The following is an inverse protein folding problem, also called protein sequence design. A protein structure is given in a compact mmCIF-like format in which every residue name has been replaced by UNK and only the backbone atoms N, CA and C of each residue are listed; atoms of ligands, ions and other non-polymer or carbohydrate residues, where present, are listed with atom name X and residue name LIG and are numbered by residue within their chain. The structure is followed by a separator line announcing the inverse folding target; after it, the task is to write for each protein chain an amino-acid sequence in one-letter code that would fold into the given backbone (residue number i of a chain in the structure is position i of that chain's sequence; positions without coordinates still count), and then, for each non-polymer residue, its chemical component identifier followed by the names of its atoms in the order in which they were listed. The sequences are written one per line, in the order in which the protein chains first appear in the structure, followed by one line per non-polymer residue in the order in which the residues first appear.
data_IF_724554889266
#
_entry.id   IF_724554889266
#
_cell.length_a   1.000
_cell.length_b   1.000
_cell.length_c   1.000
_cell.angle_alpha   90.00
_cell.angle_beta   90.00
_cell.angle_gamma   90.00
#
_symmetry.space_group_name_H-M   'P 1'
#
loop_
_entity.id
_entity.type
_entity.pdbx_description
1 polymer ?
#
# COMPACT_ATOMS: atom_id res chain seq x y z
N UNK A 1 -16.94 -0.67 8.59
CA UNK A 1 -17.98 -0.69 7.94
C UNK A 1 -18.15 -1.40 6.61
N UNK A 2 -19.27 -2.17 6.79
CA UNK A 2 -19.49 -3.03 5.36
C UNK A 2 -20.31 -2.62 5.14
N UNK A 3 -20.09 -2.49 3.50
CA UNK A 3 -21.36 -2.14 2.78
C UNK A 3 -21.26 -3.60 1.59
N UNK A 4 -23.03 -3.39 1.43
CA UNK A 4 -23.21 -4.69 0.60
C UNK A 4 -24.07 -3.93 -0.63
N UNK A 5 -23.00 -4.50 -1.58
CA UNK A 5 -23.54 -4.19 -3.31
C UNK A 5 -24.50 -5.04 -3.88
N UNK A 6 -25.74 -5.06 -3.82
CA UNK A 6 -26.51 -6.40 -4.46
C UNK A 6 -26.74 -5.71 -6.06
N UNK A 7 -25.86 -6.17 -6.97
CA UNK A 7 -26.28 -6.25 -8.81
C UNK A 7 -27.50 -6.76 -8.56
N UNK A 8 -29.09 -6.65 -9.06
CA UNK A 8 -29.70 -7.13 -9.55
C UNK A 8 -30.04 -8.15 -10.16
N UNK A 9 -30.74 -9.21 -10.25
CA UNK A 9 -30.73 -10.23 -11.43
C UNK A 9 -29.89 -10.86 -11.43
N UNK A 10 -29.80 -12.08 -12.45
CA UNK A 10 -27.93 -12.64 -12.35
C UNK A 10 -28.38 -14.23 -12.83
N UNK A 11 -27.40 -14.81 -13.79
CA UNK A 11 -28.15 -16.24 -13.91
C UNK A 11 -29.39 -16.31 -15.51
N UNK A 12 -29.89 -17.32 -15.10
CA UNK A 12 -31.60 -17.58 -16.35
C UNK A 12 -32.32 -16.35 -15.59
N UNK A 13 -32.42 -15.21 -14.55
CA UNK A 13 -32.99 -14.15 -14.77
C UNK A 13 -32.36 -13.26 -15.10
N UNK A 14 -32.72 -12.76 -16.53
CA UNK A 14 -32.37 -11.70 -17.43
C UNK A 14 -32.49 -10.47 -16.45
N UNK A 15 -33.43 -10.07 -16.02
CA UNK A 15 -34.17 -9.04 -15.43
C UNK A 15 -35.08 -8.53 -16.41
N UNK A 16 -35.12 -7.31 -17.41
CA UNK A 16 -35.44 -6.71 -18.19
C UNK A 16 -34.97 -6.74 -19.31
N UNK A 17 -35.56 -7.27 -20.67
CA UNK A 17 -34.41 -7.21 -21.58
C UNK A 17 -35.40 -6.04 -22.93
N UNK A 18 -34.78 -5.33 -23.36
CA UNK A 18 -34.85 -4.52 -24.14
C UNK A 18 -33.72 -3.67 -25.23
N UNK A 19 -33.49 -3.58 -26.13
CA UNK A 19 -32.69 -3.04 -27.06
C UNK A 19 -31.31 -3.49 -26.74
N UNK A 20 -30.98 -4.64 -27.27
CA UNK A 20 -30.23 -5.39 -26.93
C UNK A 20 -29.57 -5.52 -25.86
N UNK A 21 -29.86 -5.27 -24.61
CA UNK A 21 -29.31 -5.26 -23.28
C UNK A 21 -29.96 -5.62 -22.21
N UNK A 22 -29.47 -6.45 -21.42
CA UNK A 22 -30.17 -7.35 -20.60
C UNK A 22 -29.66 -6.76 -18.96
N UNK A 23 -30.85 -6.51 -18.33
CA UNK A 23 -30.70 -5.70 -16.66
C UNK A 23 -29.25 -6.22 -15.85
N UNK A 24 -29.28 -7.70 -16.06
CA UNK A 24 -28.52 -8.60 -14.88
C UNK A 24 -26.65 -7.73 -15.26
N UNK A 25 -26.49 -7.87 -16.37
CA UNK A 25 -25.57 -7.43 -17.35
C UNK A 25 -24.97 -5.86 -16.80
N UNK A 26 -25.77 -4.63 -16.73
CA UNK A 26 -25.55 -3.61 -16.78
C UNK A 26 -25.67 -3.74 -15.02
N UNK A 27 -26.89 -4.20 -13.87
CA UNK A 27 -26.10 -4.18 -13.32
C UNK A 27 -25.49 -5.08 -12.04
N UNK A 28 -24.56 -5.45 -13.15
CA UNK A 28 -23.29 -6.33 -12.60
C UNK A 28 -21.58 -5.06 -12.70
N UNK A 29 -22.36 -4.89 -13.96
CA UNK A 29 -21.09 -3.98 -14.28
C UNK A 29 -21.04 -2.57 -13.30
N UNK A 30 -22.24 -1.78 -13.29
CA UNK A 30 -22.46 -1.12 -12.79
C UNK A 30 -21.72 -0.91 -11.06
N UNK A 31 -22.47 -2.16 -10.25
CA UNK A 31 -21.77 -2.46 -9.02
C UNK A 31 -20.52 -2.56 -8.62
N UNK A 32 -19.55 -3.38 -9.84
CA UNK A 32 -18.23 -3.22 -9.55
C UNK A 32 -17.46 -2.32 -10.20
N UNK A 33 -18.47 -0.68 -10.96
CA UNK A 33 -17.22 0.05 -11.28
C UNK A 33 -17.58 1.12 -9.48
N UNK A 34 -18.95 0.64 -9.19
CA UNK A 34 -19.36 1.25 -7.83
C UNK A 34 -17.84 0.88 -6.40
N UNK A 35 -17.51 -0.91 -6.80
CA UNK A 35 -16.44 -1.16 -5.59
C UNK A 35 -15.42 -0.57 -6.01
N UNK A 36 -15.00 -0.42 -7.57
CA UNK A 36 -13.83 -0.30 -7.83
C UNK A 36 -13.71 1.59 -7.55
N UNK A 37 -14.91 2.23 -7.11
CA UNK A 37 -14.20 3.47 -7.19
C UNK A 37 -13.92 3.55 -5.37
N UNK A 38 -15.16 2.78 -4.69
CA UNK A 38 -14.74 2.82 -3.29
C UNK A 38 -13.53 2.40 -2.46
N UNK A 39 -12.92 1.59 -3.60
CA UNK A 39 -11.79 0.55 -2.71
C UNK A 39 -10.56 1.73 -2.35
N UNK A 40 -10.60 2.97 -2.46
CA UNK A 40 -10.27 3.75 -1.86
C UNK A 40 -10.36 4.41 -0.57
N UNK A 41 -11.61 4.05 -0.21
CA UNK A 41 -12.32 4.17 0.88
C UNK A 41 -11.90 3.87 1.86
N UNK A 42 -12.17 4.04 3.51
CA UNK A 42 -11.68 2.53 4.60
C UNK A 42 -13.53 1.85 4.95
N UNK A 43 -13.86 1.04 3.98
CA UNK A 43 -15.17 0.42 4.01
C UNK A 43 -14.73 -0.68 3.61
N UNK A 44 -15.27 -1.98 4.00
CA UNK A 44 -15.66 -3.28 3.54
C UNK A 44 -16.46 -3.73 2.47
N UNK A 45 -16.33 -3.90 1.06
CA UNK A 45 -17.07 -3.96 0.46
C UNK A 45 -17.63 -5.06 -0.10
N UNK A 46 -18.70 -5.49 0.02
CA UNK A 46 -19.21 -6.72 -0.79
C UNK A 46 -20.19 -6.82 -1.41
N UNK A 47 -19.82 -7.86 -2.77
CA UNK A 47 -21.06 -7.91 -3.66
C UNK A 47 -22.21 -9.76 -3.09
N UNK A 48 -23.08 -9.10 -3.44
CA UNK A 48 -24.35 -10.38 -3.25
C UNK A 48 -23.90 -11.65 -4.33
N UNK A 49 -23.49 -11.00 -5.69
CA UNK A 49 -22.59 -11.65 -6.55
C UNK A 49 -21.66 -10.68 -7.30
N UNK A 50 -20.63 -11.52 -7.61
CA UNK A 50 -19.36 -11.01 -8.29
C UNK A 50 -19.09 -11.44 -9.92
N UNK A 51 -20.04 -12.71 -10.25
CA UNK A 51 -20.31 -12.95 -11.66
C UNK A 51 -21.79 -13.25 -12.24
N UNK A 52 -21.95 -13.45 -13.59
CA UNK A 52 -23.18 -14.25 -13.52
C UNK A 52 -23.81 -15.40 -12.80
N UNK A 53 -23.96 -15.27 -11.76
CA UNK A 53 -25.17 -15.88 -10.55
C UNK A 53 -26.40 -16.11 -10.27
N UNK A 54 -26.97 -17.01 -10.99
CA UNK A 54 -28.49 -16.89 -10.48
C UNK A 54 -28.60 -16.70 -8.91
N UNK A 55 -29.23 -15.96 -8.07
CA UNK A 55 -29.98 -15.69 -6.86
C UNK A 55 -30.92 -15.41 -6.36
N UNK A 56 -31.81 -15.89 -5.20
CA UNK A 56 -32.84 -15.84 -5.27
C UNK A 56 -32.92 -14.61 -4.28
N UNK A 57 -34.03 -14.16 -3.99
CA UNK A 57 -34.03 -12.63 -3.51
C UNK A 57 -34.24 -12.73 -1.78
N UNK A 58 -34.45 -13.75 -0.82
CA UNK A 58 -34.06 -14.37 0.32
C UNK A 58 -32.53 -14.55 0.04
N UNK A 59 -31.97 -15.78 -1.10
CA UNK A 59 -30.70 -15.42 -0.67
C UNK A 59 -29.36 -14.48 -0.78
N UNK A 60 -30.31 -13.39 -1.48
CA UNK A 60 -29.13 -11.78 -1.30
C UNK A 60 -29.39 -11.12 0.17
N UNK A 61 -30.44 -11.26 0.99
CA UNK A 61 -30.82 -11.21 2.24
C UNK A 61 -30.12 -11.64 3.20
N UNK A 62 -29.80 -13.35 2.86
CA UNK A 62 -29.11 -14.01 3.46
C UNK A 62 -27.54 -13.52 3.94
N UNK A 63 -27.01 -13.44 2.67
CA UNK A 63 -25.75 -13.01 2.25
C UNK A 63 -25.27 -11.98 3.13
N UNK A 64 -26.08 -10.79 2.86
CA UNK A 64 -26.28 -9.50 3.56
C UNK A 64 -26.17 -9.51 4.80
N UNK A 65 -27.28 -10.18 5.45
CA UNK A 65 -27.21 -10.52 6.54
C UNK A 65 -26.60 -11.41 7.61
N UNK A 66 -26.02 -12.26 6.89
CA UNK A 66 -24.30 -13.20 7.32
C UNK A 66 -23.44 -12.57 7.75
N UNK A 67 -23.05 -11.74 6.68
CA UNK A 67 -21.97 -10.84 6.44
C UNK A 67 -22.04 -9.72 7.72
N UNK A 68 -23.31 -9.80 8.43
CA UNK A 68 -23.79 -8.25 9.45
C UNK A 68 -23.28 -6.87 8.66
N UNK A 69 -23.57 -7.14 7.16
CA UNK A 69 -23.66 -5.52 6.57
C UNK A 69 -23.84 -4.45 7.11
N UNK A 70 -23.31 -3.48 7.49
CA UNK A 70 -23.97 -2.02 7.92
C UNK A 70 -24.75 -1.14 6.99
N UNK A 71 -24.73 -1.19 5.72
CA UNK A 71 -26.03 -0.70 4.53
C UNK A 71 -25.85 -1.55 3.51
N UNK A 72 -27.21 -1.91 2.61
CA UNK A 72 -27.61 -2.40 1.44
C UNK A 72 -27.59 -1.55 0.63
N UNK A 73 -26.81 -1.69 -0.53
CA UNK A 73 -27.59 -1.12 -1.36
C UNK A 73 -27.83 -1.42 -3.21
N UNK A 74 -28.82 -1.63 -3.49
CA UNK A 74 -29.46 -2.79 -4.49
C UNK A 74 -28.95 -1.94 -5.52
N UNK A 75 -28.83 -2.30 -6.93
CA UNK A 75 -28.77 -1.51 -8.28
C UNK A 75 -29.48 -2.67 -9.17
N UNK A 76 -30.33 -1.53 -9.91
CA UNK A 76 -31.29 -1.90 -10.71
C UNK A 76 -31.13 -1.48 -11.96
N UNK A 77 -31.88 -1.18 -13.32
CA UNK A 77 -32.29 -0.73 -13.92
C UNK A 77 -33.88 -1.32 -14.53
N UNK A 78 -34.84 -0.24 -14.67
CA UNK A 78 -35.92 0.12 -14.99
C UNK A 78 -36.49 -0.74 -16.14
N UNK A 79 -37.71 -0.61 -16.36
CA UNK A 79 -38.83 -0.83 -17.94
C UNK A 79 -39.96 -0.48 -17.34
N UNK A 80 -40.61 -0.69 -18.43
CA UNK A 80 -41.99 -0.36 -18.02
C UNK A 80 -42.68 0.99 -19.04
N UNK A 81 -41.74 1.52 -20.08
CA UNK A 81 -42.05 2.59 -20.90
C UNK A 81 -41.84 4.32 -19.97
N UNK A 82 -40.86 4.24 -18.99
CA UNK A 82 -40.73 5.21 -18.72
C UNK A 82 -39.26 5.74 -19.07
N UNK A 83 -38.33 6.98 -18.28
CA UNK A 83 -37.42 7.46 -18.52
C UNK A 83 -36.67 8.11 -17.13
N UNK A 84 -35.50 7.83 -17.16
CA UNK A 84 -35.19 8.36 -15.29
C UNK A 84 -34.64 7.68 -14.70
N UNK A 85 -34.15 8.46 -13.92
CA UNK A 85 -34.23 8.06 -12.16
C UNK A 85 -34.89 7.99 -10.93
N UNK A 86 -34.80 6.72 -10.00
CA UNK A 86 -35.42 6.88 -9.05
C UNK A 86 -35.21 5.65 -7.91
N UNK A 87 -35.44 6.07 -6.71
CA UNK A 87 -35.13 5.13 -5.54
C UNK A 87 -35.63 4.56 -4.61
N UNK A 88 -35.76 3.35 -3.94
CA UNK A 88 -36.92 2.59 -3.30
C UNK A 88 -35.96 2.22 -2.02
N UNK A 89 -36.42 2.78 -0.90
CA UNK A 89 -36.98 2.40 0.42
C UNK A 89 -38.17 1.19 1.05
N UNK A 90 -38.17 0.39 1.92
CA UNK A 90 -39.12 -0.62 2.48
C UNK A 90 -39.98 0.51 3.05
N UNK A 91 -41.74 0.36 2.37
CA UNK A 91 -42.65 0.66 3.04
C UNK A 91 -42.26 1.25 4.61
N UNK A 92 -42.10 0.19 5.50
CA UNK A 92 -41.72 0.52 6.42
C UNK A 92 -40.83 1.04 7.00
N UNK A 93 -39.71 1.55 6.43
CA UNK A 93 -38.36 2.29 6.62
C UNK A 93 -38.60 3.21 7.32
N UNK A 94 -37.30 2.99 8.54
CA UNK A 94 -36.95 3.75 9.68
C UNK A 94 -36.85 5.88 8.66
N UNK A 95 -36.79 6.50 9.72
CA UNK A 95 -36.31 7.78 10.02
C UNK A 95 -34.74 7.66 8.95
N UNK A 96 -33.71 7.21 9.85
CA UNK A 96 -32.46 6.82 9.35
C UNK A 96 -32.25 6.27 8.09
N UNK A 97 -33.02 5.45 7.50
CA UNK A 97 -32.83 4.67 6.25
C UNK A 97 -33.13 6.00 5.45
N UNK A 98 -34.41 6.77 5.26
CA UNK A 98 -34.63 7.96 4.81
C UNK A 98 -33.69 9.39 4.64
N UNK A 99 -33.06 8.83 5.92
CA UNK A 99 -31.92 10.14 5.09
C UNK A 99 -30.81 9.88 4.99
N UNK A 100 -30.47 8.71 4.91
CA UNK A 100 -29.62 8.08 4.24
C UNK A 100 -29.91 8.19 2.77
N UNK A 101 -30.89 7.41 2.62
CA UNK A 101 -31.12 7.63 1.08
C UNK A 101 -31.55 9.43 0.58
N UNK A 102 -32.26 10.03 1.18
CA UNK A 102 -32.42 11.20 0.67
C UNK A 102 -30.57 11.60 0.07
N UNK A 103 -29.11 11.46 0.89
CA UNK A 103 -28.02 11.61 0.45
C UNK A 103 -28.20 11.19 -0.70
N UNK A 104 -27.70 10.21 -0.77
CA UNK A 104 -27.51 9.06 -1.88
C UNK A 104 -28.41 9.69 -3.29
N UNK A 105 -29.47 9.70 -3.15
CA UNK A 105 -30.62 9.58 -4.50
C UNK A 105 -30.30 11.21 -4.66
N UNK A 106 -30.25 12.41 -3.82
CA UNK A 106 -30.02 13.52 -4.29
C UNK A 106 -28.71 13.78 -5.24
N UNK A 107 -27.48 13.03 -4.89
CA UNK A 107 -26.17 13.23 -5.61
C UNK A 107 -26.61 12.34 -6.89
N UNK A 108 -27.03 11.54 -7.26
CA UNK A 108 -27.27 10.52 -8.34
C UNK A 108 -28.34 11.49 -9.22
N UNK A 109 -29.31 11.87 -8.37
CA UNK A 109 -30.56 12.56 -9.45
C UNK A 109 -29.62 14.07 -10.07
N UNK A 110 -28.85 14.74 -9.18
CA UNK A 110 -27.96 15.72 -9.74
C UNK A 110 -27.19 15.36 -10.86
N UNK A 111 -26.39 13.79 -10.79
CA UNK A 111 -26.03 13.74 -12.31
C UNK A 111 -27.13 13.42 -13.40
N UNK A 112 -28.08 12.54 -12.92
CA UNK A 112 -28.71 12.46 -14.20
C UNK A 112 -29.41 13.72 -14.82
N UNK A 113 -29.53 14.79 -13.87
CA UNK A 113 -30.54 15.99 -14.23
C UNK A 113 -29.42 16.66 -14.91
N UNK A 114 -28.38 16.68 -14.72
CA UNK A 114 -27.05 16.93 -15.33
C UNK A 114 -26.74 16.31 -16.87
N UNK A 115 -27.30 15.28 -16.84
CA UNK A 115 -27.19 14.69 -18.54
C UNK A 115 -28.36 14.42 -19.06
N UNK A 116 -29.60 15.27 -18.52
CA UNK A 116 -31.07 15.69 -19.28
C UNK A 116 -31.94 14.72 -19.14
N UNK A 117 -32.03 13.85 -17.91
CA UNK A 117 -32.81 12.53 -17.48
C UNK A 117 -33.73 12.81 -16.24
N UNK A 118 -34.58 12.98 -16.38
CA UNK A 118 -35.90 12.78 -15.10
C UNK A 118 -35.38 12.28 -13.56
N UNK A 119 -35.73 13.18 -12.98
CA UNK A 119 -35.37 12.50 -11.49
C UNK A 119 -36.52 12.19 -10.99
N UNK A 120 -37.74 10.91 -10.66
CA UNK A 120 -38.72 10.45 -10.66
C UNK A 120 -39.07 10.44 -9.48
N UNK A 121 -37.98 10.69 -8.53
CA UNK A 121 -38.20 10.63 -7.19
C UNK A 121 -38.15 9.73 -6.05
N UNK A 122 -38.17 9.81 -4.79
CA UNK A 122 -37.79 8.83 -3.87
C UNK A 122 -39.08 8.58 -3.42
N UNK A 123 -38.78 6.91 -3.62
CA UNK A 123 -39.75 5.83 -3.34
C UNK A 123 -40.14 5.05 -2.67
N UNK A 124 -41.13 4.31 -2.22
CA UNK A 124 -40.99 3.39 -1.09
C UNK A 124 -42.07 1.99 -1.85
N UNK A 125 -41.61 0.95 -1.82
CA UNK A 125 -42.33 -0.38 -2.15
C UNK A 125 -41.51 -1.33 -0.89
N UNK A 126 -42.65 -2.36 -1.24
CA UNK A 126 -42.34 -3.71 0.06
C UNK A 126 -41.39 -4.98 -1.06
N UNK A 127 -40.19 -4.38 -1.63
CA UNK A 127 -39.06 -5.07 -2.36
C UNK A 127 -38.68 -6.50 -1.46
N UNK A 128 -38.75 -7.40 -1.55
CA UNK A 128 -37.74 -8.36 -0.56
C UNK A 128 -36.52 -8.02 0.10
N UNK A 129 -35.80 -7.45 -1.01
CA UNK A 129 -34.48 -7.41 -0.41
C UNK A 129 -34.52 -6.29 0.31
N UNK A 130 -35.20 -4.83 0.39
CA UNK A 130 -35.63 -3.87 1.13
C UNK A 130 -36.28 -4.07 2.89
N UNK A 131 -37.09 -5.22 2.49
CA UNK A 131 -37.56 -5.47 3.50
C UNK A 131 -36.82 -6.78 4.37
N UNK A 132 -36.39 -7.61 4.13
CA UNK A 132 -35.62 -8.68 4.63
C UNK A 132 -34.29 -8.65 4.62
N UNK A 133 -33.37 -7.42 4.55
CA UNK A 133 -32.11 -7.77 4.76
C UNK A 133 -32.58 -6.79 6.34
N UNK A 134 -31.71 -6.80 7.28
CA UNK A 134 -31.58 -6.88 8.88
C UNK A 134 -30.79 -5.10 8.98
N UNK A 135 -30.33 -4.51 7.91
CA UNK A 135 -29.85 -2.67 7.79
C UNK A 135 -30.38 -2.27 7.23
N UNK A 136 -29.87 -0.85 6.89
CA UNK A 136 -30.69 -0.02 6.14
C UNK A 136 -30.61 0.08 4.50
N UNK A 137 -31.68 -0.19 4.12
CA UNK A 137 -31.36 -0.70 2.66
C UNK A 137 -31.63 0.56 1.72
N UNK A 138 -31.36 0.81 0.27
CA UNK A 138 -31.47 1.37 -0.51
C UNK A 138 -31.52 0.39 -1.68
N UNK A 139 -32.26 0.49 -3.69
CA UNK A 139 -32.56 0.41 -4.14
C UNK A 139 -32.48 1.52 -5.22
N UNK A 140 -31.86 1.22 -6.02
CA UNK A 140 -31.59 2.19 -7.10
C UNK A 140 -32.39 1.71 -8.94
N UNK A 141 -33.01 2.09 -9.25
CA UNK A 141 -33.36 2.06 -10.33
C UNK A 141 -32.82 3.17 -11.58
N UNK A 142 -31.88 2.60 -11.83
CA UNK A 142 -31.02 3.74 -12.91
C UNK A 142 -31.28 3.54 -14.57
N UNK A 143 -31.95 4.47 -15.03
CA UNK A 143 -32.96 4.79 -16.22
C UNK A 143 -33.70 3.41 -16.96
N UNK A 144 -34.45 3.33 -17.60
CA UNK A 144 -35.39 2.13 -18.33
C UNK A 144 -34.75 1.86 -19.32
N UNK A 145 -34.55 0.64 -19.43
CA UNK A 145 -34.12 -0.53 -20.55
C UNK A 145 -34.67 -0.51 -22.12
N UNK A 146 -35.81 -0.06 -22.04
CA UNK A 146 -36.83 -0.46 -23.07
C UNK A 146 -37.11 0.93 -23.73
N UNK A 147 -36.76 1.59 -22.90
CA UNK A 147 -36.83 3.34 -23.50
C UNK A 147 -35.44 3.63 -24.16
N UNK A 148 -35.69 4.09 -25.50
CA UNK A 148 -34.10 3.73 -26.73
C UNK A 148 -33.34 4.96 -26.47
N UNK A 149 -33.56 6.27 -25.86
CA UNK A 149 -32.82 7.28 -25.16
C UNK A 149 -31.83 6.91 -23.91
N UNK A 150 -32.79 6.02 -22.96
CA UNK A 150 -31.81 5.12 -21.61
C UNK A 150 -31.56 4.57 -22.12
N UNK A 151 -31.44 3.35 -23.11
CA UNK A 151 -30.71 2.56 -23.16
C UNK A 151 -29.50 2.65 -24.32
N UNK A 152 -29.70 3.94 -25.14
CA UNK A 152 -28.50 4.52 -25.73
C UNK A 152 -27.56 4.77 -24.79
N UNK A 153 -27.51 5.46 -23.70
CA UNK A 153 -26.41 5.61 -22.56
C UNK A 153 -26.24 4.62 -21.49
N UNK A 154 -27.25 3.68 -21.98
CA UNK A 154 -26.85 2.44 -20.67
C UNK A 154 -25.79 1.89 -21.68
N UNK A 155 -25.53 1.70 -22.82
CA UNK A 155 -24.89 1.45 -23.25
C UNK A 155 -23.78 1.75 -23.89
N UNK A 156 -23.22 3.04 -23.28
CA UNK A 156 -21.94 3.81 -23.55
C UNK A 156 -21.35 3.07 -21.84
N UNK A 157 -20.00 2.91 -22.04
CA UNK A 157 -19.59 2.40 -20.85
C UNK A 157 -18.78 3.63 -20.26
N UNK A 158 -18.28 4.51 -20.54
CA UNK A 158 -17.82 5.98 -20.08
C UNK A 158 -19.31 6.60 -19.03
N UNK A 159 -20.50 6.48 -19.79
CA UNK A 159 -21.70 6.53 -19.06
C UNK A 159 -22.16 5.54 -17.94
N UNK A 160 -21.98 4.66 -17.95
CA UNK A 160 -21.58 3.94 -16.68
C UNK A 160 -20.94 3.71 -15.64
N UNK A 161 -18.92 4.42 -16.12
CA UNK A 161 -18.53 4.53 -15.23
C UNK A 161 -19.02 5.70 -14.45
N UNK A 162 -19.18 7.39 -15.55
CA UNK A 162 -20.08 8.40 -14.74
C UNK A 162 -20.97 7.92 -13.53
N UNK A 163 -21.58 7.32 -13.97
CA UNK A 163 -22.71 6.64 -12.91
C UNK A 163 -22.32 6.46 -11.50
N UNK A 164 -21.66 5.58 -11.76
CA UNK A 164 -20.82 4.95 -10.74
C UNK A 164 -20.21 5.61 -10.08
N UNK A 165 -20.05 6.74 -10.42
CA UNK A 165 -18.65 7.64 -9.86
C UNK A 165 -20.20 8.04 -8.77
N UNK A 166 -21.12 8.40 -9.23
CA UNK A 166 -22.69 9.30 -8.84
C UNK A 166 -22.26 8.73 -8.06
N UNK A 167 -23.04 7.87 -7.75
CA UNK A 167 -23.60 6.35 -6.66
C UNK A 167 -22.86 6.31 -5.63
N UNK A 168 -21.05 6.20 -6.21
CA UNK A 168 -20.36 6.03 -5.04
C UNK A 168 -19.83 6.92 -4.28
N UNK A 169 -20.24 8.82 -5.13
CA UNK A 169 -20.62 9.53 -4.29
C UNK A 169 -21.24 10.11 -3.11
N UNK A 170 -22.32 9.73 -3.81
CA UNK A 170 -23.52 8.80 -2.85
C UNK A 170 -23.59 8.52 -1.89
N UNK A 171 -22.74 7.27 -1.86
CA UNK A 171 -22.92 6.30 -0.53
C UNK A 171 -21.40 7.00 0.64
N UNK A 172 -20.71 7.68 -0.08
CA UNK A 172 -19.56 8.37 0.41
C UNK A 172 -20.17 8.94 1.58
N UNK A 173 -21.09 10.08 0.87
CA UNK A 173 -21.34 11.05 1.65
C UNK A 173 -22.38 10.96 2.56
N UNK A 174 -23.51 9.71 2.24
CA UNK A 174 -24.49 9.15 3.23
C UNK A 174 -23.82 8.27 4.42
N UNK A 175 -23.05 7.76 4.29
CA UNK A 175 -22.50 6.86 5.26
C UNK A 175 -21.01 6.96 5.98
N UNK A 176 -20.16 8.81 5.26
CA UNK A 176 -19.68 9.50 6.06
C UNK A 176 -18.46 8.17 5.84
N UNK A 177 -17.95 7.63 4.62
CA UNK A 177 -17.17 6.94 4.71
C UNK A 177 -15.51 7.92 4.13
N UNK A 178 -14.79 7.30 5.04
CA UNK A 178 -13.33 8.08 4.88
C UNK A 178 -12.34 7.31 4.18
N UNK A 179 -11.55 8.03 3.43
CA UNK A 179 -10.47 8.05 3.07
C UNK A 179 -9.57 6.61 3.41
N UNK A 180 -9.24 5.61 2.70
CA UNK A 180 -8.16 4.46 3.39
C UNK A 180 -6.94 5.69 4.08
N UNK A 181 -6.26 5.28 5.08
CA UNK A 181 -5.52 6.03 5.57
C UNK A 181 -4.31 5.93 5.02
N UNK A 182 -3.42 6.46 4.04
CA UNK A 182 -2.27 5.80 3.20
C UNK A 182 -1.09 5.67 4.56
N UNK A 183 -0.45 4.43 4.19
CA UNK A 183 0.56 4.61 5.31
C UNK A 183 1.52 5.55 4.97
N UNK A 184 2.19 6.08 5.89
CA UNK A 184 2.58 7.59 6.23
C UNK A 184 3.98 7.26 5.58
N UNK A 185 4.33 7.65 4.65
CA UNK A 185 5.72 7.50 3.91
C UNK A 185 7.00 7.79 4.36
N UNK A 186 7.70 7.04 4.39
CA UNK A 186 9.39 7.12 5.08
C UNK A 186 10.09 7.91 4.73
N UNK A 187 9.84 9.08 5.11
CA UNK A 187 10.87 9.75 4.61
C UNK A 187 13.06 9.51 3.87
N UNK A 188 13.32 10.03 2.72
CA UNK A 188 14.57 9.74 2.59
C UNK A 188 15.65 10.86 3.74
N UNK A 189 14.92 11.79 3.70
CA UNK A 189 15.62 13.08 4.72
C UNK A 189 15.16 13.38 6.04
N UNK A 190 15.58 12.51 6.46
CA UNK A 190 14.87 12.17 7.93
C UNK A 190 16.18 11.96 8.98
N UNK A 191 16.19 11.91 10.35
CA UNK A 191 16.83 11.00 11.10
C UNK A 191 17.06 9.86 10.97
N UNK A 192 17.81 8.99 10.99
CA UNK A 192 16.79 7.64 11.46
C UNK A 192 16.52 7.01 12.50
N UNK A 193 15.72 6.66 12.56
CA UNK A 193 14.62 6.14 13.55
C UNK A 193 15.27 4.81 14.23
N UNK A 194 16.56 3.93 13.69
CA UNK A 194 16.82 2.74 14.29
C UNK A 194 18.09 3.24 14.92
N UNK A 195 18.95 2.50 15.79
CA UNK A 195 19.87 2.38 16.55
C UNK A 195 20.88 1.48 16.29
N UNK A 196 22.19 1.89 15.87
CA UNK A 196 23.00 1.01 15.19
C UNK A 196 23.24 -0.17 15.95
N UNK A 197 22.67 -0.52 17.17
CA UNK A 197 22.67 -1.64 18.00
C UNK A 197 21.44 -2.43 17.19
N UNK A 198 20.64 -2.09 16.50
CA UNK A 198 19.09 -2.56 16.25
C UNK A 198 19.63 -3.28 14.99
N UNK A 199 20.46 -2.43 13.89
CA UNK A 199 20.91 -2.66 12.73
C UNK A 199 21.92 -3.68 12.74
N UNK A 200 23.38 -4.08 13.43
CA UNK A 200 23.87 -5.14 14.19
C UNK A 200 22.86 -6.51 14.31
N UNK A 201 22.23 -6.11 15.25
CA UNK A 201 21.21 -7.29 15.68
C UNK A 201 20.57 -7.90 14.89
N UNK A 202 19.87 -7.09 13.59
CA UNK A 202 18.95 -7.51 12.90
C UNK A 202 19.86 -8.45 11.62
N UNK A 203 21.28 -8.21 11.59
CA UNK A 203 21.69 -9.14 10.86
C UNK A 203 22.53 -9.88 11.23
N UNK A 204 22.94 -9.78 12.47
CA UNK A 204 23.21 -11.08 12.60
C UNK A 204 22.57 -12.48 13.26
N UNK A 205 21.04 -11.80 13.55
CA UNK A 205 19.84 -12.43 13.84
C UNK A 205 19.64 -13.60 12.23
N UNK A 206 20.22 -12.88 11.48
CA UNK A 206 19.80 -13.75 10.01
C UNK A 206 21.13 -14.43 9.17
N UNK A 207 22.02 -13.54 9.46
CA UNK A 207 23.94 -13.94 8.84
C UNK A 207 24.59 -13.75 9.94
N UNK A 208 24.53 -15.15 11.34
CA UNK A 208 25.62 -14.56 12.21
C UNK A 208 27.27 -14.24 11.98
N UNK A 209 27.13 -14.70 10.79
CA UNK A 209 28.65 -14.86 10.33
C UNK A 209 29.10 -13.10 8.82
N UNK A 210 28.05 -12.63 9.13
CA UNK A 210 27.98 -11.28 8.48
C UNK A 210 29.10 -10.11 9.11
N UNK A 211 30.14 -9.63 8.33
CA UNK A 211 30.96 -8.64 9.29
C UNK A 211 29.89 -7.30 9.84
N UNK A 212 30.46 -6.97 10.48
CA UNK A 212 29.55 -5.79 10.96
C UNK A 212 30.20 -4.30 10.65
N UNK A 213 29.52 -3.53 9.65
CA UNK A 213 29.47 -2.45 9.04
C UNK A 213 28.64 -1.29 9.24
N UNK A 214 27.76 -1.62 10.35
CA UNK A 214 26.96 -0.67 10.39
C UNK A 214 27.68 0.99 11.02
N UNK A 215 28.66 0.83 11.68
CA UNK A 215 29.35 2.00 11.61
C UNK A 215 29.04 2.84 10.63
N UNK A 216 30.02 2.29 9.53
CA UNK A 216 29.92 2.50 8.35
C UNK A 216 28.82 3.61 7.33
N UNK A 217 27.55 2.66 7.66
CA UNK A 217 26.53 3.26 7.30
C UNK A 217 25.88 4.86 8.38
N UNK A 218 25.80 4.48 9.60
CA UNK A 218 25.71 5.22 10.31
C UNK A 218 26.72 6.98 10.17
N UNK A 219 28.17 6.65 9.76
CA UNK A 219 29.10 7.77 9.09
C UNK A 219 28.56 8.05 7.73
N UNK A 220 28.45 7.67 6.95
CA UNK A 220 28.04 7.69 5.56
C UNK A 220 26.08 8.67 5.78
N UNK A 221 25.55 7.87 6.29
CA UNK A 221 23.99 8.84 6.44
C UNK A 221 24.32 10.68 7.17
N UNK A 222 25.50 10.70 7.61
CA UNK A 222 25.65 12.06 8.84
C UNK A 222 26.25 12.52 7.11
N UNK A 223 26.94 12.06 6.33
CA UNK A 223 28.15 12.69 5.28
C UNK A 223 26.93 12.81 4.01
N UNK A 224 25.76 12.38 3.91
CA UNK A 224 25.18 12.52 2.40
C UNK A 224 23.85 12.99 3.18
N UNK A 225 23.45 13.30 4.43
CA UNK A 225 22.47 13.74 4.56
C UNK A 225 20.81 12.87 4.77
N UNK A 226 21.31 11.33 4.27
CA UNK A 226 20.04 10.66 3.96
C UNK A 226 19.82 9.42 5.60
N UNK A 227 18.55 9.39 5.63
CA UNK A 227 19.02 7.98 6.95
C UNK A 227 19.21 6.87 6.30
N UNK A 228 20.25 6.33 7.34
CA UNK A 228 21.67 5.28 7.11
C UNK A 228 20.60 3.98 7.01
N UNK A 229 19.81 4.18 8.20
CA UNK A 229 18.56 2.85 8.49
C UNK A 229 17.64 2.39 7.29
N UNK A 230 17.40 3.04 6.36
CA UNK A 230 16.73 2.84 4.99
C UNK A 230 17.90 2.26 3.50
N UNK A 231 18.72 2.67 3.78
CA UNK A 231 19.83 2.02 3.12
C UNK A 231 20.60 0.65 3.36
N UNK A 232 20.41 0.80 4.71
CA UNK A 232 21.36 -0.09 5.18
C UNK A 232 19.84 -1.10 5.40
N UNK A 233 18.75 -1.52 5.00
CA UNK A 233 17.52 -2.07 5.00
C UNK A 233 17.34 -2.78 3.65
N UNK A 234 17.66 -1.67 2.79
CA UNK A 234 18.07 -1.82 1.25
C UNK A 234 19.05 -2.75 1.05
N UNK A 235 20.34 -2.74 2.01
CA UNK A 235 21.36 -3.26 1.44
C UNK A 235 20.87 -4.94 1.61
N UNK A 236 20.45 -5.27 3.16
CA UNK A 236 20.20 -6.67 3.45
C UNK A 236 18.91 -7.26 2.75
N UNK A 237 18.48 -6.27 2.11
CA UNK A 237 17.27 -6.66 0.68
C UNK A 237 18.11 -7.54 -0.36
N UNK A 238 19.00 -6.38 -1.14
CA UNK A 238 20.03 -6.86 -2.12
C UNK A 238 20.57 -7.80 -2.52
N UNK A 239 21.23 -8.40 -1.14
CA UNK A 239 21.86 -9.28 -0.46
C UNK A 239 21.65 -10.29 -0.02
N UNK A 240 20.37 -10.38 0.51
CA UNK A 240 20.07 -11.44 1.17
C UNK A 240 20.44 -11.57 2.83
N UNK A 241 20.70 -10.44 3.29
CA UNK A 241 21.33 -10.33 4.76
C UNK A 241 23.13 -10.29 4.03
N UNK A 242 23.93 -9.85 3.57
CA UNK A 242 25.29 -9.92 3.52
C UNK A 242 25.65 -11.70 2.64
N UNK A 243 24.42 -11.95 2.60
CA UNK A 243 25.02 -13.58 2.16
C UNK A 243 25.40 -13.70 0.54
N UNK A 244 25.06 -12.64 -0.54
CA UNK A 244 25.23 -12.91 -1.40
C UNK A 244 25.14 -13.72 -2.52
N UNK A 245 23.57 -13.94 -2.29
CA UNK A 245 23.24 -15.17 -3.03
C UNK A 245 22.70 -15.40 -4.92
N UNK A 246 23.62 -14.00 -5.36
CA UNK A 246 23.33 -13.90 -6.45
C UNK A 246 24.42 -13.90 -7.68
N UNK A 247 23.87 -12.71 -8.51
CA UNK A 247 25.20 -12.06 -9.26
C UNK A 247 26.40 -11.55 -8.60
N UNK A 248 26.38 -10.86 -7.45
CA UNK A 248 27.63 -10.08 -6.79
C UNK A 248 27.97 -11.10 -5.83
N UNK A 249 29.26 -11.16 -5.21
CA UNK A 249 29.91 -11.95 -4.49
C UNK A 249 30.53 -11.11 -3.60
N UNK A 250 30.47 -11.36 -2.20
CA UNK A 250 31.20 -10.99 -0.78
C UNK A 250 32.35 -10.16 -1.24
N UNK A 251 33.61 -10.56 -1.78
CA UNK A 251 34.64 -10.09 -2.27
C UNK A 251 34.44 -8.48 -2.48
N UNK A 252 33.34 -8.33 -3.33
CA UNK A 252 32.93 -7.01 -4.38
C UNK A 252 32.86 -5.98 -3.46
N UNK A 253 32.23 -6.23 -1.87
CA UNK A 253 31.96 -4.86 -1.25
C UNK A 253 30.67 -4.00 -1.75
N UNK A 254 29.43 -4.69 -2.66
CA UNK A 254 28.71 -4.15 -3.45
C UNK A 254 27.37 -5.00 -2.79
N UNK A 255 27.07 -3.71 -1.61
CA UNK A 255 26.16 -4.05 -0.86
C UNK A 255 24.62 -3.49 -1.30
N UNK A 256 24.32 -3.04 -2.83
CA UNK A 256 23.45 -2.93 -3.19
C UNK A 256 23.12 -3.39 -4.93
N UNK A 257 23.88 -4.25 -5.06
CA UNK A 257 23.56 -4.83 -6.61
C UNK A 257 23.48 -3.87 -7.75
N UNK A 258 24.76 -2.96 -6.85
CA UNK A 258 25.15 -1.40 -8.17
C UNK A 258 25.25 -2.56 -9.66
N UNK A 259 24.94 -2.25 -10.57
CA UNK A 259 25.47 -2.43 -12.13
C UNK A 259 24.75 -4.01 -11.94
N UNK A 260 24.34 -4.86 -11.20
CA UNK A 260 23.86 -5.96 -11.82
C UNK A 260 23.00 -6.15 -13.17
N UNK A 261 23.27 -6.20 -14.04
CA UNK A 261 22.44 -6.79 -15.36
C UNK A 261 22.41 -7.46 -16.28
N UNK A 262 21.89 -8.41 -16.61
CA UNK A 262 22.56 -9.82 -17.96
C UNK A 262 23.52 -10.68 -17.57
N UNK A 263 23.15 -11.13 -16.16
CA UNK A 263 24.85 -12.24 -15.72
C UNK A 263 25.87 -11.57 -16.04
N UNK A 264 26.27 -10.14 -15.67
CA UNK A 264 27.44 -9.33 -15.35
C UNK A 264 27.87 -9.23 -13.55
N UNK A 265 28.70 -9.81 -13.32
CA UNK A 265 28.60 -10.01 -11.84
C UNK A 265 28.86 -8.72 -10.96
N UNK A 266 28.27 -7.17 -10.98
CA UNK A 266 27.90 -6.22 -10.68
C UNK A 266 29.43 -5.61 -10.57
N UNK A 267 29.51 -4.15 -9.73
CA UNK A 267 30.40 -3.46 -9.34
C UNK A 267 31.18 -4.11 -8.25
N UNK A 268 32.41 -3.58 -8.32
CA UNK A 268 33.38 -3.83 -7.18
C UNK A 268 33.76 -2.59 -6.54
N UNK A 269 34.24 -2.24 -5.22
CA UNK A 269 34.86 -1.45 -4.85
C UNK A 269 35.71 -2.33 -3.66
N UNK A 270 36.94 -1.40 -3.68
CA UNK A 270 38.16 -1.60 -2.79
C UNK A 270 37.87 -2.05 -1.59
N UNK A 271 36.97 -1.23 -0.88
CA UNK A 271 36.72 -1.47 0.58
C UNK A 271 35.55 -1.48 0.52
N UNK A 272 34.85 -2.23 1.67
CA UNK A 272 32.98 -2.14 2.48
C UNK A 272 32.81 -0.41 2.32
N UNK A 273 34.21 0.78 3.20
CA UNK A 273 33.70 2.05 2.99
C UNK A 273 33.33 2.12 1.70
N UNK A 274 33.78 1.75 0.55
CA UNK A 274 34.02 2.47 -0.71
C UNK A 274 32.19 1.95 -1.47
N UNK A 275 32.09 0.71 -0.78
CA UNK A 275 30.67 0.25 -1.25
C UNK A 275 29.60 0.48 -0.74
N UNK A 276 29.91 0.78 0.15
CA UNK A 276 28.41 1.54 1.25
C UNK A 276 28.40 3.23 0.71
N UNK A 277 29.43 3.54 0.46
CA UNK A 277 29.71 5.04 0.42
C UNK A 277 28.71 5.24 -1.72
N UNK A 278 29.13 4.06 -2.13
CA UNK A 278 28.69 4.06 -3.66
C UNK A 278 27.11 3.86 -3.67
N UNK A 279 26.55 3.03 -2.12
CA UNK A 279 25.12 2.78 -2.65
C UNK A 279 24.87 4.69 -2.18
N UNK A 280 24.97 4.89 -0.44
CA UNK A 280 24.94 6.60 -0.54
C UNK A 280 24.80 7.24 -1.56
N UNK A 281 25.88 7.59 -2.71
CA UNK A 281 25.76 8.45 -3.72
C UNK A 281 24.57 8.02 -4.99
N UNK A 282 24.04 7.00 -4.68
CA UNK A 282 23.42 6.50 -5.70
C UNK A 282 21.92 6.95 -5.00
N UNK A 283 21.73 6.75 -3.73
CA UNK A 283 21.04 7.34 -3.16
C UNK A 283 20.70 8.99 -3.42
N UNK A 284 21.35 9.57 -3.82
CA UNK A 284 22.11 10.72 -3.49
C UNK A 284 21.80 11.67 -4.77
N UNK A 285 22.03 10.45 -5.57
CA UNK A 285 21.70 11.11 -7.19
C UNK A 285 20.18 11.40 -7.21
N UNK A 286 19.73 10.25 -6.66
CA UNK A 286 18.08 9.87 -6.68
C UNK A 286 17.03 11.08 -5.95
N UNK A 287 17.84 11.55 -4.85
CA UNK A 287 17.46 12.20 -4.36
C UNK A 287 17.58 14.53 -4.16
N UNK A 288 19.05 14.37 -4.25
CA UNK A 288 20.10 15.72 -4.79
C UNK A 288 20.08 16.29 -6.12
N UNK A 289 19.85 15.31 -7.15
CA UNK A 289 20.10 15.34 -8.53
C UNK A 289 21.73 15.05 -8.73
N UNK A 290 22.04 14.71 -8.37
CA UNK A 290 23.63 14.08 -8.55
C UNK A 290 25.02 15.14 -8.17
N UNK A 291 24.46 16.10 -7.45
CA UNK A 291 25.82 17.39 -6.77
C UNK A 291 26.32 16.35 -5.60
N UNK A 292 27.23 15.83 -5.92
CA UNK A 292 28.48 14.82 -4.81
C UNK A 292 28.67 16.20 -3.71
N UNK A 293 28.82 15.53 -2.38
CA UNK A 293 29.69 16.43 -1.89
C UNK A 293 31.34 17.57 -2.37
N UNK A 294 31.47 18.30 -2.14
CA UNK A 294 32.92 18.90 -2.40
C UNK A 294 33.78 18.00 -1.85
N UNK A 295 34.98 17.79 -3.20
CA UNK A 295 35.91 16.99 -2.86
C UNK A 295 35.89 15.31 -2.68
N UNK A 296 34.41 14.92 -3.04
CA UNK A 296 34.29 13.55 -2.90
C UNK A 296 33.96 13.27 -4.30
N UNK A 297 35.19 12.01 -4.39
CA UNK A 297 35.27 11.13 -5.63
C UNK A 297 33.92 10.80 -5.56
N UNK A 298 33.53 10.27 -6.93
CA UNK A 298 32.20 10.05 -7.64
C UNK A 298 32.65 7.93 -7.35
N UNK A 299 31.80 7.30 -7.25
CA UNK A 299 32.08 5.72 -6.52
C UNK A 299 30.85 5.27 -7.14
N UNK A 300 29.72 5.82 -7.52
CA UNK A 300 28.25 5.16 -7.97
C UNK A 300 28.90 5.06 -9.71
N UNK A 301 29.06 4.03 -10.07
CA UNK A 301 29.21 3.60 -11.25
C UNK A 301 27.55 3.48 -12.02
N UNK A 302 26.54 3.66 -11.49
CA UNK A 302 24.67 3.88 -12.03
C UNK A 302 24.50 5.70 -12.16
N UNK A 303 25.35 6.64 -11.83
CA UNK A 303 25.21 7.97 -11.27
C UNK A 303 24.66 8.63 -12.75
N UNK A 304 25.48 8.74 -13.98
CA UNK A 304 25.13 9.14 -15.18
C UNK A 304 24.50 8.81 -15.67
N UNK A 305 23.68 7.57 -15.70
CA UNK A 305 22.76 6.70 -16.12
C UNK A 305 21.45 7.09 -15.61
N UNK A 306 20.86 7.57 -14.26
CA UNK A 306 20.39 8.27 -13.61
C UNK A 306 20.11 9.69 -13.68
N UNK A 307 21.05 10.18 -14.29
CA UNK A 307 20.73 11.42 -14.81
C UNK A 307 20.09 11.72 -16.23
N UNK A 308 19.79 10.56 -16.66
CA UNK A 308 19.33 10.73 -17.93
C UNK A 308 18.15 9.98 -18.15
N UNK A 309 17.81 9.74 -17.12
CA UNK A 309 16.36 8.88 -16.70
C UNK A 309 15.30 9.96 -16.63
N UNK A 310 15.44 11.24 -15.83
CA UNK A 310 14.62 12.59 -15.40
C UNK A 310 14.08 12.00 -13.75
N UNK A 311 14.78 10.62 -13.16
CA UNK A 311 14.37 10.94 -11.72
C UNK A 311 15.49 11.36 -10.78
N UNK A 312 16.42 11.83 -11.42
CA UNK A 312 17.43 12.63 -10.27
C UNK A 312 16.64 13.75 -9.47
N UNK A 313 16.68 13.75 -8.14
CA UNK A 313 16.02 14.50 -7.87
C UNK A 313 14.61 14.61 -7.44
N UNK A 314 14.18 13.43 -7.47
CA UNK A 314 12.95 13.33 -7.64
C UNK A 314 12.41 12.40 -6.46
N UNK A 315 12.95 11.52 -5.66
CA UNK A 315 12.84 10.69 -4.63
C UNK A 315 12.81 11.63 -3.43
N UNK A 316 11.53 11.38 -2.48
CA UNK A 316 11.11 12.08 -1.68
C UNK A 316 11.00 10.67 -0.26
N UNK A 317 10.67 9.88 -0.77
CA UNK A 317 10.56 8.66 0.54
C UNK A 317 10.91 7.60 -0.46
N UNK A 318 11.24 5.98 0.74
CA UNK A 318 11.70 5.28 0.33
C UNK A 318 10.96 4.88 -0.49
N UNK A 319 9.58 4.28 -0.46
CA UNK A 319 8.61 3.90 -1.29
C UNK A 319 8.75 4.27 -2.50
N UNK A 320 9.58 5.62 -2.98
CA UNK A 320 9.46 5.81 -4.32
C UNK A 320 10.57 5.28 -5.03
N UNK A 321 11.23 4.43 -4.23
CA UNK A 321 12.22 3.93 -4.96
C UNK A 321 12.08 2.49 -6.33
N UNK A 322 10.33 2.31 -5.62
CA UNK A 322 9.42 1.22 -6.81
C UNK A 322 9.54 1.33 -8.25
N UNK A 323 9.51 0.84 -8.76
CA UNK A 323 10.25 0.96 -10.47
C UNK A 323 11.08 1.94 -10.82
N UNK A 324 11.87 2.71 -10.07
CA UNK A 324 13.39 3.30 -10.21
C UNK A 324 14.74 2.52 -10.00
N UNK A 325 15.00 1.77 -8.74
CA UNK A 325 15.75 1.45 -8.43
C UNK A 325 15.71 -0.01 -8.85
N UNK A 326 14.19 -1.06 -8.75
CA UNK A 326 13.96 -2.28 -9.20
C UNK A 326 12.75 -1.86 -10.43
N UNK A 327 12.63 -2.90 -10.98
CA UNK A 327 11.00 -2.65 -12.05
C UNK A 327 9.97 -2.57 -10.92
N UNK A 328 10.40 -3.65 -9.85
CA UNK A 328 8.32 -3.42 -9.19
C UNK A 328 8.46 -2.19 -8.59
N UNK A 329 7.05 -1.73 -8.61
CA UNK A 329 6.82 -0.74 -8.19
C UNK A 329 6.68 -0.99 -6.22
N UNK A 330 6.24 -2.00 -5.56
CA UNK A 330 6.53 -2.21 -4.49
C UNK A 330 7.62 -2.66 -3.47
N UNK A 331 8.87 -2.27 -4.56
CA UNK A 331 9.96 -2.99 -4.06
C UNK A 331 10.55 -1.76 -3.22
N UNK A 332 10.08 -0.23 -2.92
CA UNK A 332 10.04 0.63 -1.74
C UNK A 332 9.45 0.18 -0.43
N UNK A 333 8.21 0.06 -0.91
CA UNK A 333 7.47 -0.58 0.14
C UNK A 333 7.69 -1.47 0.64
N UNK A 334 8.58 -2.80 0.08
CA UNK A 334 9.00 -3.98 0.94
C UNK A 334 10.31 -3.71 1.44
N UNK A 335 11.35 -2.74 1.11
CA UNK A 335 12.09 -2.35 1.57
C UNK A 335 11.80 -1.82 3.28
N UNK A 336 10.40 -1.01 3.63
CA UNK A 336 10.20 -0.40 4.14
C UNK A 336 9.41 -1.47 5.46
N UNK A 337 8.62 -2.23 4.71
CA UNK A 337 7.52 -2.83 6.06
C UNK A 337 8.90 -4.52 5.72
N UNK A 338 9.56 -5.11 5.17
CA UNK A 338 10.04 -6.14 5.75
C UNK A 338 11.31 -6.01 6.42
N UNK A 339 12.22 -5.07 5.97
CA UNK A 339 13.19 -4.84 6.83
C UNK A 339 13.64 -3.91 7.91
N UNK A 340 13.10 -2.36 7.25
CA UNK A 340 12.95 -1.20 8.39
C UNK A 340 12.00 -1.33 9.32
N UNK A 341 10.93 -1.85 9.16
CA UNK A 341 10.11 -1.60 10.71
C UNK A 341 10.23 -2.88 11.20
N UNK A 342 10.88 -4.07 10.59
CA UNK A 342 11.25 -5.61 11.80
C UNK A 342 12.26 -5.03 12.39
N UNK A 343 13.24 -4.17 12.06
CA UNK A 343 14.58 -4.01 12.22
C UNK A 343 14.31 -3.11 13.63
N UNK A 344 13.73 -1.72 13.57
CA UNK A 344 13.07 -0.75 14.27
C UNK A 344 12.36 -1.56 15.65
N UNK A 345 11.66 -2.93 15.64
CA UNK A 345 11.30 -3.56 16.67
C UNK A 345 11.98 -4.65 17.69
N UNK A 346 13.64 -3.91 17.08
CA UNK A 346 14.34 -4.70 17.93
C UNK A 346 14.85 -3.94 19.50
N UNK A 347 14.10 -4.22 20.36
CA UNK A 347 14.59 -4.03 21.87
C UNK A 347 15.92 -4.02 22.46
N UNK A 348 16.54 -3.29 23.25
CA UNK A 348 17.80 -3.66 23.90
C UNK A 348 17.78 -5.21 24.64
N UNK A 349 16.61 -5.54 25.41
CA UNK A 349 16.78 -6.90 25.78
C UNK A 349 16.86 -8.14 25.25
N UNK A 350 17.69 -7.81 23.65
CA UNK A 350 17.81 -8.84 22.55
C UNK A 350 19.25 -8.75 22.22
N UNK A 351 20.00 -7.31 22.89
CA UNK A 351 21.27 -7.01 22.86
C UNK A 351 22.03 -8.65 24.07
N UNK A 352 22.84 -9.06 23.48
CA UNK A 352 23.73 -9.66 24.50
C UNK A 352 24.90 -9.52 24.78
N UNK A 353 25.00 -8.63 25.56
CA UNK A 353 26.07 -7.55 26.21
C UNK A 353 27.19 -9.06 27.04
N UNK A 354 26.78 -10.10 27.60
CA UNK A 354 27.44 -11.22 27.72
C UNK A 354 28.16 -11.55 26.77
N UNK A 355 27.53 -11.74 25.61
CA UNK A 355 28.49 -12.43 24.43
C UNK A 355 29.41 -11.24 24.10
N UNK A 356 29.12 -10.29 23.98
CA UNK A 356 30.00 -9.16 23.42
C UNK A 356 31.32 -8.57 24.22
N UNK A 357 31.14 -9.27 25.64
CA UNK A 357 32.07 -9.41 26.60
C UNK A 357 32.73 -10.28 26.35
N UNK A 358 32.75 -11.75 26.14
CA UNK A 358 33.03 -12.62 25.82
C UNK A 358 33.63 -13.42 24.43
N UNK A 359 33.60 -11.81 23.58
CA UNK A 359 34.44 -11.20 22.38
C UNK A 359 35.83 -10.80 22.33
N UNK A 360 35.25 -10.08 23.21
CA UNK A 360 36.09 -9.26 23.84
C UNK A 360 37.48 -9.95 24.51
N UNK A 361 37.35 -10.49 25.70
CA UNK A 361 38.17 -11.68 26.31
C UNK A 361 38.48 -12.74 25.25
N UNK A 362 37.94 -13.24 24.45
CA UNK A 362 38.70 -14.03 23.31
C UNK A 362 39.62 -13.77 22.36
N UNK A 363 39.27 -12.10 22.01
CA UNK A 363 39.99 -11.36 21.55
C UNK A 363 41.74 -10.87 22.22
N UNK A 364 41.85 -11.27 23.89
CA UNK A 364 42.98 -11.49 24.85
C UNK A 364 42.61 -9.37 25.11
N UNK A 365 41.40 -8.94 24.81
CA UNK A 365 41.52 -7.45 25.04
C UNK A 365 41.57 -7.07 26.43
N UNK A 366 40.63 -8.10 26.96
CA UNK A 366 40.06 -7.84 28.24
C UNK A 366 40.50 -9.24 29.20
N UNK A 367 41.20 -9.41 30.54
CA UNK A 367 41.21 -10.56 30.89
C UNK A 367 40.31 -11.14 31.86
N UNK A 368 39.69 -10.05 32.51
CA UNK A 368 38.30 -10.75 33.76
C UNK A 368 37.22 -11.15 32.84
N UNK A 369 36.14 -11.91 33.87
CA UNK A 369 35.10 -11.85 33.88
C UNK A 369 34.22 -10.63 34.38
N UNK A 370 33.39 -10.36 33.19
CA UNK A 370 32.73 -8.84 33.43
C UNK A 370 31.47 -9.18 33.28
N UNK A 371 30.56 -8.71 34.30
CA UNK A 371 29.47 -8.90 33.87
C UNK A 371 28.60 -7.91 32.90
N UNK A 372 27.64 -7.84 32.28
CA UNK A 372 27.33 -6.58 32.07
C UNK A 372 26.71 -5.33 32.33
N UNK A 373 26.45 -5.67 33.31
CA UNK A 373 26.04 -4.31 34.49
C UNK A 373 27.33 -3.55 35.39
N UNK A 374 28.52 -4.11 35.04
CA UNK A 374 29.61 -3.99 35.53
C UNK A 374 29.88 -2.30 35.03
N UNK A 375 30.92 -1.57 36.38
CA UNK A 375 30.97 -0.29 36.27
C UNK A 375 32.28 -0.02 35.60
N UNK A 376 32.92 -0.05 34.28
CA UNK A 376 33.98 0.15 33.87
C UNK A 376 34.58 1.66 34.48
N UNK A 377 35.98 1.63 34.63
CA UNK A 377 37.11 2.40 35.27
C UNK A 377 37.71 3.18 33.88
N UNK A 378 37.85 4.42 33.95
CA UNK A 378 38.90 4.92 32.98
C UNK A 378 40.12 4.12 32.57
N UNK A 379 41.10 3.48 33.72
CA UNK A 379 41.83 2.62 33.44
C UNK A 379 41.90 1.07 32.73
N UNK A 380 40.91 0.79 33.32
CA UNK A 380 40.50 -0.92 32.36
C UNK A 380 40.14 -0.12 30.59
N UNK A 381 39.43 0.94 30.12
CA UNK A 381 38.88 1.22 29.31
C UNK A 381 39.93 1.81 28.19
N UNK A 382 41.06 2.63 29.60
CA UNK A 382 42.32 2.92 28.66
C UNK A 382 43.22 1.53 28.27
N UNK A 383 43.34 0.43 29.12
CA UNK A 383 43.85 -1.07 29.04
C UNK A 383 43.23 -1.31 27.54
N UNK A 384 41.78 -1.84 27.18
CA UNK A 384 41.56 -2.52 26.10
C UNK A 384 41.81 -1.54 24.76
N UNK A 385 41.80 -0.35 24.61
CA UNK A 385 42.50 0.83 23.74
C UNK A 385 43.60 0.20 23.75
N UNK A 386 44.97 0.64 24.39
CA UNK A 386 45.74 0.39 24.68
C UNK A 386 46.12 -0.87 23.39
N UNK A 387 45.57 -1.94 23.65
CA UNK A 387 45.87 -3.23 23.40
C UNK A 387 45.10 -3.34 21.54
N UNK A 388 44.44 -2.78 21.70
CA UNK A 388 43.94 -2.28 20.31
C UNK A 388 45.03 -1.46 19.34
N UNK A 389 45.17 -0.74 19.89
CA UNK A 389 46.46 0.00 19.41
C UNK A 389 47.83 -0.44 19.53
N UNK A 390 47.89 -1.91 19.65
CA UNK A 390 49.17 -2.49 19.14
C UNK A 390 50.21 -2.13 20.66
N UNK A 391 49.97 -1.79 21.59
CA UNK A 391 50.63 -1.22 22.54
C UNK A 391 50.85 -1.31 24.16
#
# INVERSE_FOLDING_TARGET
MKLMLDPGHGGKDAGAVGNGLQEKDLNLDIAKRVAGKLAAYDVDIALTRNTDLELSLTKRCEIANKLQSDYFCSIHTNSGGGTGYESYVFTGAQEGTEKLRAVIHNVVAGYYKNAGFVDRGKKRANFAVLRDTDMPAILLENLFIDHKQDAGRLKDAAFRDALAGAISKGLVQALNLSLKRQPEKTPVKAAAAAQPFQASSFLSAKNPQAPDYVDIYVQMGKKYGIRWDAVFAQSCKETAFWRYGGDVKPEQNNFAGLSTFDGKPGATFATPAEGVEAQFQHWHVYYYGGNLPAGVKNLDPRRDAVLKTGWAGTLQYVEDLGGRWAPSKEYGASIVDNYLKPMLKISIDRWDPSGEIAKLKKDGLINGDHQPGDPVTWGELATVINRLRGK
#
